data_IF_852050032615
#
_entry.id   IF_852050032615
#
_cell.length_a   1.000
_cell.length_b   1.000
_cell.length_c   1.000
_cell.angle_alpha   90.00
_cell.angle_beta   90.00
_cell.angle_gamma   90.00
#
_symmetry.space_group_name_H-M   'P 1'
#
loop_
_entity.id
_entity.type
_entity.pdbx_description
1 polymer ?
#
# COMPACT_ATOMS: atom_id res chain seq x y z
N UNK A 1 46.61 17.04 -29.93
CA UNK A 1 46.98 16.54 -28.23
C UNK A 1 46.08 17.44 -27.23
N UNK A 2 45.26 16.90 -26.70
CA UNK A 2 44.65 17.45 -25.15
C UNK A 2 43.67 17.79 -25.24
N UNK A 3 43.00 18.38 -24.33
CA UNK A 3 41.27 18.91 -23.69
C UNK A 3 40.22 19.43 -24.74
N UNK A 4 39.07 19.58 -24.34
CA UNK A 4 38.58 19.12 -22.98
C UNK A 4 37.59 18.55 -23.35
N UNK A 5 37.03 17.24 -22.47
CA UNK A 5 35.74 16.65 -21.97
C UNK A 5 35.41 17.28 -21.05
N UNK A 6 34.57 18.33 -20.75
CA UNK A 6 33.65 18.98 -19.92
C UNK A 6 32.61 17.62 -19.44
N UNK A 7 32.77 16.96 -17.99
CA UNK A 7 32.21 15.75 -17.54
C UNK A 7 31.31 16.78 -16.83
N UNK A 8 29.50 16.72 -17.24
CA UNK A 8 28.49 16.83 -16.66
C UNK A 8 28.16 16.26 -15.53
N UNK A 9 28.42 15.89 -14.94
CA UNK A 9 27.89 15.28 -13.89
C UNK A 9 26.14 15.51 -13.10
N UNK A 10 25.40 14.95 -14.16
CA UNK A 10 24.04 14.66 -13.82
C UNK A 10 23.76 13.90 -12.53
N UNK A 11 23.93 14.61 -10.85
CA UNK A 11 23.27 14.59 -9.67
C UNK A 11 21.85 14.10 -10.23
N UNK A 12 21.80 12.60 -10.26
CA UNK A 12 20.51 12.09 -10.35
C UNK A 12 19.75 12.00 -9.12
N UNK A 13 18.98 12.87 -8.78
CA UNK A 13 18.09 12.62 -7.69
C UNK A 13 17.64 11.17 -7.21
N UNK A 14 17.87 10.69 -6.51
CA UNK A 14 17.07 9.51 -6.14
C UNK A 14 15.67 9.74 -5.12
N UNK A 15 14.42 9.73 -6.04
CA UNK A 15 13.19 10.19 -5.93
C UNK A 15 12.67 9.43 -5.04
N UNK A 16 12.77 8.96 -3.78
CA UNK A 16 12.36 8.56 -2.97
C UNK A 16 10.66 8.39 -3.23
N UNK A 17 10.24 7.37 -4.13
CA UNK A 17 9.03 7.53 -4.33
C UNK A 17 8.02 7.71 -3.28
N UNK A 18 7.02 7.43 -2.79
CA UNK A 18 6.06 7.12 -1.61
C UNK A 18 5.56 5.52 -1.26
N UNK A 19 6.68 5.06 -1.98
CA UNK A 19 6.04 3.59 -1.54
C UNK A 19 6.77 3.34 -0.23
N UNK A 20 7.75 3.82 0.41
CA UNK A 20 8.48 4.18 1.56
C UNK A 20 7.61 4.69 2.86
N UNK A 21 6.99 5.49 2.56
CA UNK A 21 6.00 6.51 3.27
C UNK A 21 5.22 5.43 3.87
N UNK A 22 4.09 4.74 2.88
CA UNK A 22 3.01 4.00 3.43
C UNK A 22 3.06 2.84 4.41
N UNK A 23 4.37 2.36 3.91
CA UNK A 23 4.40 1.21 4.68
C UNK A 23 4.65 1.37 6.27
N UNK A 24 5.43 2.27 6.87
CA UNK A 24 5.29 3.49 7.94
C UNK A 24 4.02 3.61 8.37
N UNK A 25 3.18 3.98 7.49
CA UNK A 25 2.00 4.60 7.82
C UNK A 25 0.60 3.71 8.36
N UNK A 26 1.36 2.11 7.86
CA UNK A 26 0.43 0.79 7.73
C UNK A 26 0.78 0.45 9.12
N UNK A 27 2.08 0.48 9.32
CA UNK A 27 2.60 -0.03 10.76
C UNK A 27 2.44 0.98 11.59
N UNK A 28 2.04 2.67 11.40
CA UNK A 28 1.75 3.43 12.80
C UNK A 28 0.11 3.08 13.15
N UNK A 29 -0.43 2.77 11.74
CA UNK A 29 -1.84 2.31 12.10
C UNK A 29 -2.29 0.86 11.87
N UNK A 30 -1.10 0.34 12.86
CA UNK A 30 -1.35 -1.12 13.18
C UNK A 30 -1.52 -2.05 12.08
N UNK A 31 -1.66 -1.69 11.07
CA UNK A 31 -2.49 -2.76 9.87
C UNK A 31 -1.89 -4.12 9.80
N UNK A 32 0.08 -4.34 10.32
CA UNK A 32 0.84 -4.75 9.81
C UNK A 32 0.27 -6.35 11.40
N UNK A 33 -0.19 -5.81 11.78
CA UNK A 33 -0.54 -7.04 13.41
C UNK A 33 -1.90 -8.16 12.80
N UNK A 34 -2.65 -7.78 11.63
CA UNK A 34 -3.14 -8.76 11.09
C UNK A 34 -2.98 -9.00 9.39
N UNK A 35 -2.02 -8.26 9.03
CA UNK A 35 -1.61 -8.36 7.52
C UNK A 35 -0.17 -8.34 7.14
N UNK A 36 -0.14 -9.08 6.58
CA UNK A 36 1.76 -9.14 5.58
C UNK A 36 1.54 -8.67 4.07
N UNK A 37 3.28 -8.34 4.04
CA UNK A 37 2.96 -7.95 2.11
C UNK A 37 2.69 -9.09 1.64
N UNK A 38 3.40 -10.57 1.83
CA UNK A 38 3.78 -11.62 1.41
C UNK A 38 2.79 -12.78 1.66
N UNK A 39 2.26 -12.79 2.73
CA UNK A 39 1.65 -14.33 3.42
C UNK A 39 0.30 -14.03 4.58
N UNK A 40 -0.57 -15.01 4.57
CA UNK A 40 -1.72 -14.78 5.20
C UNK A 40 -1.19 -14.32 6.91
N UNK A 41 -1.81 -14.00 7.37
CA UNK A 41 -1.72 -13.62 9.09
C UNK A 41 -3.09 -14.11 9.64
N UNK A 42 -4.01 -12.92 9.64
CA UNK A 42 -5.38 -13.00 9.84
C UNK A 42 -6.30 -12.88 8.89
N UNK A 43 -5.44 -11.62 8.37
CA UNK A 43 -6.69 -10.61 7.05
C UNK A 43 -5.35 -11.64 5.77
N UNK A 44 -6.26 -11.36 4.62
CA UNK A 44 -4.95 -11.47 3.46
C UNK A 44 -3.30 -10.93 3.51
N UNK A 45 -2.60 -11.82 2.62
CA UNK A 45 -1.59 -10.70 2.39
C UNK A 45 -1.83 -9.47 1.52
N UNK A 46 -1.42 -8.33 1.91
CA UNK A 46 -1.29 -7.86 0.58
C UNK A 46 -0.84 -7.57 -1.50
N UNK A 47 -0.16 -8.36 -0.99
CA UNK A 47 -0.15 -8.89 -2.67
C UNK A 47 -1.42 -9.55 -2.75
N UNK A 48 -1.94 -10.62 -2.33
CA UNK A 48 -3.24 -11.21 -2.44
C UNK A 48 -4.31 -10.28 -2.74
N UNK A 49 -4.41 -9.08 -1.91
CA UNK A 49 -5.69 -8.51 -2.37
C UNK A 49 -5.35 -7.34 -3.25
N UNK A 50 -4.07 -6.87 -3.93
CA UNK A 50 -3.54 -6.48 -5.15
C UNK A 50 -3.96 -7.52 -5.88
N UNK A 51 -3.76 -8.58 -6.11
CA UNK A 51 -3.83 -9.32 -7.62
C UNK A 51 -5.16 -10.08 -7.32
N UNK A 52 -6.25 -9.96 -6.02
CA UNK A 52 -7.72 -9.46 -6.68
C UNK A 52 -8.07 -8.46 -7.15
N UNK A 53 -7.93 -7.20 -6.65
CA UNK A 53 -8.57 -5.91 -7.19
C UNK A 53 -7.46 -5.36 -8.35
N UNK A 54 -6.73 -6.16 -8.85
CA UNK A 54 -5.79 -5.59 -10.19
C UNK A 54 -7.11 -5.33 -11.40
N UNK A 55 -7.02 -4.00 -11.82
CA UNK A 55 -7.71 -3.77 -12.99
C UNK A 55 -8.90 -3.36 -12.69
N UNK A 56 -9.50 -3.04 -11.22
CA UNK A 56 -10.59 -2.30 -10.77
C UNK A 56 -10.45 -0.82 -10.61
N UNK A 57 -10.95 -0.08 -11.74
CA UNK A 57 -11.48 0.86 -11.93
C UNK A 57 -11.64 1.85 -10.46
N UNK A 58 -12.25 1.41 -9.64
CA UNK A 58 -12.69 1.73 -8.21
C UNK A 58 -12.13 0.93 -7.38
N UNK A 59 -11.06 0.15 -7.06
CA UNK A 59 -10.45 -0.31 -6.29
C UNK A 59 -10.13 0.57 -5.13
N UNK A 60 -9.71 1.60 -5.63
CA UNK A 60 -8.70 2.26 -3.90
C UNK A 60 -10.39 2.80 -3.39
N UNK A 61 -11.24 3.57 -3.69
CA UNK A 61 -12.32 4.40 -3.31
C UNK A 61 -13.06 3.24 -2.49
N UNK A 62 -13.17 1.84 -3.38
CA UNK A 62 -14.17 0.78 -2.56
C UNK A 62 -12.78 0.18 -1.29
N UNK A 63 -12.25 0.04 -1.92
CA UNK A 63 -11.03 -0.86 -0.20
C UNK A 63 -10.63 0.42 0.70
N UNK A 64 -10.95 1.86 0.14
CA UNK A 64 -10.47 2.82 1.73
C UNK A 64 -12.07 2.59 2.33
N UNK A 65 -13.39 2.44 1.83
CA UNK A 65 -14.29 2.45 2.81
C UNK A 65 -14.10 1.16 3.84
N UNK A 66 -13.72 -0.17 2.99
CA UNK A 66 -13.08 -1.03 3.57
C UNK A 66 -12.63 -0.96 4.66
N UNK A 67 -11.59 -0.38 4.93
CA UNK A 67 -10.85 -0.16 5.80
C UNK A 67 -10.91 0.66 6.95
N UNK A 68 -11.35 1.50 6.13
CA UNK A 68 -11.91 2.52 7.31
C UNK A 68 -13.59 1.67 8.42
N UNK A 69 -14.39 0.82 7.37
CA UNK A 69 -15.59 0.91 8.13
C UNK A 69 -15.30 -0.88 8.62
N UNK A 70 -14.33 -1.58 8.24
CA UNK A 70 -14.18 -2.90 8.21
C UNK A 70 -15.27 -3.70 7.68
N UNK A 71 -15.24 -5.00 7.65
CA UNK A 71 -15.85 -6.16 7.07
C UNK A 71 -15.72 -7.45 6.92
N UNK A 72 -16.51 -8.30 6.54
CA UNK A 72 -16.45 -9.69 6.74
C UNK A 72 -16.90 -10.18 5.51
N UNK A 73 -16.51 -11.54 5.08
CA UNK A 73 -17.46 -12.78 4.17
C UNK A 73 -16.32 -12.47 2.53
N UNK A 74 -15.64 -11.55 2.27
CA UNK A 74 -14.52 -11.34 0.93
C UNK A 74 -13.77 -12.10 1.64
N UNK A 75 -13.00 -12.60 2.41
CA UNK A 75 -11.56 -13.75 2.35
C UNK A 75 -11.78 -14.43 3.66
N UNK A 76 -13.10 -14.68 3.89
CA UNK A 76 -13.65 -15.75 5.16
C UNK A 76 -14.14 -15.19 6.08
N UNK A 77 -14.45 -15.87 7.35
CA UNK A 77 -15.78 -15.75 8.09
C UNK A 77 -15.00 -14.62 9.18
N UNK A 78 -13.36 -14.37 9.44
CA UNK A 78 -13.05 -12.94 11.01
C UNK A 78 -13.13 -12.29 9.89
N UNK A 79 -14.01 -10.70 10.57
CA UNK A 79 -14.10 -9.69 10.20
C UNK A 79 -12.84 -8.85 9.71
N UNK A 80 -12.71 -8.11 9.51
CA UNK A 80 -11.70 -7.17 9.89
C UNK A 80 -12.32 -5.61 10.69
N UNK A 81 -12.07 -5.64 11.54
CA UNK A 81 -12.30 -4.37 12.37
C UNK A 81 -12.72 -2.96 11.92
N UNK A 82 -13.48 -2.23 12.73
CA UNK A 82 -13.67 -1.03 12.16
C UNK A 82 -12.35 -0.26 12.42
N UNK A 83 -11.51 0.81 11.18
CA UNK A 83 -10.35 1.19 11.83
C UNK A 83 -10.52 2.72 11.95
N UNK A 84 -11.29 2.95 13.02
CA UNK A 84 -12.02 4.20 13.11
C UNK A 84 -11.10 5.56 13.03
N UNK A 85 -9.23 5.24 13.58
CA UNK A 85 -8.68 6.21 13.79
C UNK A 85 -7.97 6.28 12.53
N UNK A 86 -8.40 5.92 11.35
CA UNK A 86 -8.02 6.10 9.83
C UNK A 86 -8.82 7.46 8.99
N UNK A 87 -8.09 8.20 8.87
CA UNK A 87 -9.11 9.03 7.75
C UNK A 87 -9.25 8.68 6.26
N UNK A 88 -9.85 9.36 6.02
CA UNK A 88 -10.14 8.98 4.23
C UNK A 88 -9.30 8.77 3.51
N UNK A 89 -7.99 10.64 3.46
CA UNK A 89 -6.91 10.43 3.39
C UNK A 89 -5.67 9.53 3.38
N UNK A 90 -5.62 8.88 4.38
CA UNK A 90 -4.50 7.86 5.21
C UNK A 90 -4.88 6.79 4.56
N UNK A 91 -6.59 6.10 4.71
CA UNK A 91 -6.86 5.00 3.83
C UNK A 91 -6.93 4.82 2.17
N UNK A 92 -6.85 5.88 1.60
CA UNK A 92 -6.73 6.22 -0.10
C UNK A 92 -4.75 5.74 0.14
N UNK A 93 -3.91 6.80 0.89
CA UNK A 93 -2.38 6.26 0.80
C UNK A 93 -2.30 4.80 0.99
N UNK A 94 -3.35 4.12 1.69
CA UNK A 94 -2.99 3.05 1.93
C UNK A 94 -2.92 1.60 0.96
N UNK A 95 -4.38 1.83 0.33
CA UNK A 95 -4.97 1.02 -0.35
C UNK A 95 -4.33 1.68 -1.58
N UNK A 96 -4.09 2.50 -1.84
CA UNK A 96 -2.92 2.96 -2.94
C UNK A 96 -1.77 1.94 -3.12
N UNK A 97 -0.85 2.25 -1.89
CA UNK A 97 -0.14 1.57 -1.40
C UNK A 97 -0.52 -0.01 -1.60
N UNK A 98 -0.78 -0.65 -0.59
CA UNK A 98 -1.74 -1.85 -0.83
C UNK A 98 -1.69 -2.68 -2.48
N UNK A 99 -2.52 -1.85 -3.37
CA UNK A 99 -2.63 -2.44 -4.44
C UNK A 99 -1.43 -2.00 -5.70
N UNK A 100 -0.45 -1.90 -5.39
CA UNK A 100 0.76 -1.38 -5.87
C UNK A 100 1.83 -3.15 -5.38
N UNK A 101 1.04 -3.83 -4.45
CA UNK A 101 2.02 -5.05 -3.94
C UNK A 101 2.27 -5.98 -4.78
N UNK A 102 3.12 -6.37 -5.43
CA UNK A 102 3.42 -7.50 -6.40
C UNK A 102 3.91 -8.91 -5.89
N UNK A 103 3.78 -9.48 -6.21
CA UNK A 103 4.18 -11.32 -5.78
C UNK A 103 5.55 -11.69 -6.57
#
# INVERSE_FOLDING_TARGET
MKSLLSMIFAASALVAGPAFANADLAQKKNCMACHATDKKVVGPSYQDVAAKYAGQKDAVEKLSVKVIKGGAGVWGPVPMPANTAVSDAEAKQLVTWILAQKK
#
